data_IF_251991574367
#
_entry.id   IF_251991574367
#
_cell.length_a   1.000
_cell.length_b   1.000
_cell.length_c   1.000
_cell.angle_alpha   90.00
_cell.angle_beta   90.00
_cell.angle_gamma   90.00
#
_symmetry.space_group_name_H-M   'P 1'
#
loop_
_entity.id
_entity.type
_entity.pdbx_description
1 polymer ?
#
# COMPACT_ATOMS: atom_id res chain seq x y z
N UNK A 1 3.53 -10.21 -15.59
CA UNK A 1 2.80 -10.48 -14.44
C UNK A 1 3.25 -11.51 -13.02
N UNK A 2 3.49 -12.74 -13.59
CA UNK A 2 3.45 -14.00 -12.69
C UNK A 2 5.41 -13.60 -12.03
N UNK A 3 5.97 -13.36 -12.64
CA UNK A 3 7.76 -13.28 -12.23
C UNK A 3 7.20 -12.02 -11.00
N UNK A 4 6.89 -11.23 -11.36
CA UNK A 4 6.54 -9.62 -10.64
C UNK A 4 6.23 -10.31 -9.23
N UNK A 5 5.00 -10.85 -9.43
CA UNK A 5 4.21 -11.60 -8.17
C UNK A 5 5.29 -12.52 -7.42
N UNK A 6 5.42 -13.16 -7.83
CA UNK A 6 6.82 -14.42 -7.56
C UNK A 6 7.87 -13.39 -6.73
N UNK A 7 8.47 -12.45 -6.97
CA UNK A 7 9.43 -11.19 -6.49
C UNK A 7 8.40 -10.84 -5.22
N UNK A 8 7.37 -9.99 -5.71
CA UNK A 8 6.68 -9.85 -4.29
C UNK A 8 6.58 -10.84 -3.56
N UNK A 9 6.53 -11.77 -3.42
CA UNK A 9 6.14 -13.41 -1.92
C UNK A 9 7.55 -13.40 -1.78
N UNK A 10 8.53 -13.66 -2.25
CA UNK A 10 9.74 -13.97 -1.70
C UNK A 10 10.30 -12.68 -1.08
N UNK A 11 10.10 -11.25 -1.87
CA UNK A 11 10.55 -10.30 -1.21
C UNK A 11 9.74 -10.17 0.38
N UNK A 12 8.85 -10.00 0.49
CA UNK A 12 8.00 -10.01 1.64
C UNK A 12 7.93 -11.06 2.42
N UNK A 13 8.64 -12.11 2.25
CA UNK A 13 8.90 -13.58 3.31
C UNK A 13 9.85 -12.78 3.59
N UNK A 14 11.08 -12.21 2.66
CA UNK A 14 12.35 -11.54 3.35
C UNK A 14 11.87 -10.16 4.21
N UNK A 15 11.26 -9.62 4.06
CA UNK A 15 11.28 -8.36 5.13
C UNK A 15 10.71 -8.88 6.21
N UNK A 16 9.62 -10.27 6.52
CA UNK A 16 8.65 -10.93 7.44
C UNK A 16 10.04 -10.98 8.53
N UNK A 17 11.21 -11.82 7.81
CA UNK A 17 12.35 -12.44 8.97
C UNK A 17 13.61 -11.40 8.80
N UNK A 18 13.53 -10.56 8.33
CA UNK A 18 14.69 -8.95 8.31
C UNK A 18 14.28 -8.33 9.57
N UNK A 19 15.17 -7.88 10.21
CA UNK A 19 15.72 -6.98 11.70
C UNK A 19 16.06 -5.66 11.07
N UNK A 20 16.94 -5.98 9.85
CA UNK A 20 17.97 -4.52 9.60
C UNK A 20 16.51 -3.52 8.97
N UNK A 21 16.16 -2.90 9.72
CA UNK A 21 15.47 -1.56 9.21
C UNK A 21 15.07 -0.91 8.20
N UNK A 22 17.04 -0.33 7.87
CA UNK A 22 16.77 -0.03 6.46
C UNK A 22 16.54 -1.21 5.31
N UNK A 23 17.19 -2.25 5.48
CA UNK A 23 16.76 -3.44 4.75
C UNK A 23 15.33 -3.60 4.55
N UNK A 24 14.48 -3.76 5.55
CA UNK A 24 12.83 -3.90 5.68
C UNK A 24 12.44 -2.43 4.63
N UNK A 25 12.39 -1.11 4.70
CA UNK A 25 12.14 -0.30 4.17
C UNK A 25 12.52 0.19 2.84
N UNK A 26 13.65 -0.16 2.24
CA UNK A 26 14.09 -0.50 1.15
C UNK A 26 13.73 -1.64 0.50
N UNK A 27 13.32 -3.00 1.11
CA UNK A 27 12.56 -4.39 0.36
C UNK A 27 11.48 -3.88 0.23
N UNK A 28 10.95 -3.14 0.94
CA UNK A 28 9.15 -2.75 1.10
C UNK A 28 9.35 -1.78 -0.29
N UNK A 29 9.93 -0.76 -0.58
CA UNK A 29 9.92 -0.43 -1.40
C UNK A 29 9.94 -1.13 -2.80
N UNK A 30 10.81 -2.19 -3.31
CA UNK A 30 11.05 -3.16 -4.15
C UNK A 30 9.69 -3.90 -4.46
N UNK A 31 8.58 -4.51 -3.27
CA UNK A 31 7.17 -4.54 -3.37
C UNK A 31 6.66 -3.62 -4.06
N UNK A 32 7.00 -2.70 -3.79
CA UNK A 32 6.02 -1.59 -4.23
C UNK A 32 5.89 -1.28 -5.98
N UNK A 33 6.85 -1.22 -6.64
CA UNK A 33 7.37 -1.10 -7.50
C UNK A 33 7.32 -1.89 -8.49
N UNK A 34 7.22 -3.13 -7.88
CA UNK A 34 6.77 -4.71 -8.56
C UNK A 34 5.50 -4.65 -8.34
N UNK A 35 4.78 -3.81 -7.55
CA UNK A 35 2.69 -3.97 -8.01
C UNK A 35 2.49 -2.47 -8.70
N UNK A 36 3.27 -1.54 -8.94
CA UNK A 36 2.99 -0.94 -10.02
C UNK A 36 3.69 -1.38 -11.24
N UNK A 37 4.40 -1.93 -11.55
CA UNK A 37 5.03 -2.54 -12.41
C UNK A 37 3.78 -3.56 -12.95
N UNK A 38 2.93 -4.22 -12.18
CA UNK A 38 2.09 -5.57 -12.32
C UNK A 38 0.93 -4.31 -13.12
N UNK A 39 0.77 -3.10 -12.21
CA UNK A 39 -0.57 -2.63 -12.40
C UNK A 39 -0.31 -1.90 -14.14
N UNK A 40 0.70 -1.64 -14.66
CA UNK A 40 1.15 -1.38 -16.06
C UNK A 40 0.56 -2.13 -16.68
N UNK A 41 1.11 -3.46 -16.48
CA UNK A 41 1.20 -4.46 -17.44
C UNK A 41 -0.13 -4.90 -17.31
N UNK A 42 -1.59 -4.85 -16.29
CA UNK A 42 -2.48 -5.19 -16.53
C UNK A 42 -3.54 -4.10 -17.31
N UNK A 43 -3.19 -2.98 -17.61
CA UNK A 43 -3.43 -2.24 -18.79
C UNK A 43 -4.18 -1.23 -17.67
N UNK A 44 -3.38 -0.87 -16.07
CA UNK A 44 -4.00 0.62 -15.74
C UNK A 44 -2.85 1.55 -15.51
N UNK A 45 -2.98 2.17 -16.24
CA UNK A 45 -1.76 3.22 -16.48
C UNK A 45 -1.14 3.99 -15.62
N UNK A 46 -2.78 4.56 -15.53
CA UNK A 46 -3.44 6.25 -14.32
C UNK A 46 -2.76 5.18 -12.61
N UNK A 47 -3.03 4.16 -12.62
CA UNK A 47 -2.90 3.36 -11.19
C UNK A 47 -1.72 3.71 -11.32
N UNK A 48 -0.96 2.85 -12.30
CA UNK A 48 0.68 2.48 -12.09
C UNK A 48 1.44 3.66 -11.74
N UNK A 49 0.68 4.67 -12.26
CA UNK A 49 1.74 6.50 -12.41
C UNK A 49 1.55 6.69 -10.91
N UNK A 50 0.72 7.07 -10.56
CA UNK A 50 0.46 7.19 -9.02
C UNK A 50 1.13 6.12 -8.10
N UNK A 51 0.91 5.01 -8.25
CA UNK A 51 1.54 3.86 -7.48
C UNK A 51 3.11 4.18 -7.19
N UNK A 52 3.93 4.48 -8.50
CA UNK A 52 5.40 4.95 -8.37
C UNK A 52 5.47 6.21 -7.76
N UNK A 53 4.63 7.15 -7.73
CA UNK A 53 4.66 8.52 -7.14
C UNK A 53 4.59 8.53 -5.27
N UNK A 54 3.29 7.86 -4.95
CA UNK A 54 3.38 6.84 -3.91
C UNK A 54 4.37 6.73 -2.92
N UNK A 55 4.84 5.45 -3.76
CA UNK A 55 5.88 4.78 -3.16
C UNK A 55 7.41 5.34 -3.14
N UNK A 56 7.97 6.22 -4.08
CA UNK A 56 9.10 6.89 -4.32
C UNK A 56 8.89 7.90 -3.01
N UNK A 57 7.49 8.86 -2.49
CA UNK A 57 7.32 9.98 -1.31
C UNK A 57 7.56 8.57 -0.34
N UNK A 58 6.99 7.65 0.22
CA UNK A 58 6.64 6.86 1.36
C UNK A 58 8.25 6.17 1.62
N UNK A 59 8.79 5.76 0.54
CA UNK A 59 10.42 5.67 0.71
C UNK A 59 11.15 6.85 1.56
N UNK A 60 11.03 7.68 0.78
CA UNK A 60 11.80 8.95 1.42
C UNK A 60 10.74 9.59 2.79
N UNK A 61 10.18 8.95 3.04
CA UNK A 61 9.41 9.39 4.27
C UNK A 61 10.12 8.46 5.38
N UNK A 62 10.08 7.36 5.14
CA UNK A 62 10.61 6.22 6.16
C UNK A 62 11.88 6.17 6.26
N UNK A 63 12.65 6.66 4.97
CA UNK A 63 14.12 7.03 5.20
C UNK A 63 14.61 7.81 5.78
N UNK A 64 13.55 9.85 5.97
CA UNK A 64 13.60 10.14 6.52
C UNK A 64 13.43 10.19 8.15
N UNK A 65 12.08 9.41 8.11
CA UNK A 65 12.26 9.07 9.55
C UNK A 65 13.21 7.77 10.35
N UNK A 66 13.30 6.92 9.32
CA UNK A 66 14.57 5.95 9.84
C UNK A 66 15.93 6.73 10.31
N UNK A 67 16.44 7.99 9.64
CA UNK A 67 17.87 8.79 9.85
C UNK A 67 17.73 9.43 11.30
N UNK A 68 16.19 9.98 11.69
CA UNK A 68 15.87 10.18 12.96
C UNK A 68 16.45 9.46 14.25
N UNK A 69 15.93 8.34 13.86
CA UNK A 69 15.36 7.59 14.80
C UNK A 69 17.11 6.86 15.80
N UNK A 70 17.52 7.21 16.73
CA UNK A 70 18.33 6.83 17.41
C UNK A 70 18.89 5.28 17.24
N UNK A 71 20.05 5.01 16.88
CA UNK A 71 20.61 3.38 15.89
C UNK A 71 20.42 2.62 17.29
N UNK A 72 20.15 3.10 18.59
CA UNK A 72 20.05 2.25 19.98
C UNK A 72 19.06 1.60 19.72
N UNK A 73 19.22 0.46 18.91
CA UNK A 73 18.70 -1.02 19.04
C UNK A 73 18.38 -1.21 19.97
N UNK A 74 17.22 -2.18 20.65
CA UNK A 74 16.95 -2.74 22.21
C UNK A 74 18.06 -3.98 22.10
N UNK A 75 18.99 -3.16 23.05
CA UNK A 75 19.52 -4.64 24.00
C UNK A 75 18.77 -4.47 24.76
N UNK A 76 17.74 -4.88 25.11
CA UNK A 76 16.15 -5.02 26.23
C UNK A 76 16.25 -6.73 25.37
N UNK A 77 16.80 -7.51 25.75
CA UNK A 77 16.25 -8.74 26.16
C UNK A 77 16.90 -9.93 25.51
N UNK A 78 17.69 -10.26 25.48
CA UNK A 78 18.35 -11.97 25.60
C UNK A 78 17.84 -12.61 26.43
N UNK A 79 16.68 -12.17 27.44
CA UNK A 79 16.10 -13.56 28.38
C UNK A 79 14.58 -13.24 28.16
N UNK A 80 14.17 -14.43 27.60
CA UNK A 80 12.88 -14.68 28.07
C UNK A 80 12.50 -15.68 26.85
N UNK A 81 11.67 -17.16 27.42
CA UNK A 81 11.17 -18.32 26.81
C UNK A 81 9.43 -18.33 26.56
N UNK A 82 9.11 -16.89 26.85
CA UNK A 82 8.07 -16.26 26.95
C UNK A 82 7.60 -15.51 25.23
N UNK A 83 8.66 -15.74 24.82
CA UNK A 83 8.84 -14.47 23.30
C UNK A 83 8.67 -15.98 22.29
N UNK A 84 8.69 -16.79 22.31
CA UNK A 84 8.65 -17.97 21.14
C UNK A 84 7.45 -17.96 21.27
N UNK A 85 6.11 -18.53 21.95
CA UNK A 85 5.11 -18.56 22.00
C UNK A 85 4.78 -17.33 21.31
N UNK A 86 4.65 -16.44 21.83
CA UNK A 86 4.15 -15.05 20.59
C UNK A 86 4.44 -14.98 19.83
N UNK A 87 5.52 -15.81 18.95
CA UNK A 87 5.94 -15.47 17.74
C UNK A 87 5.32 -16.24 16.64
N UNK A 88 5.01 -17.72 17.65
CA UNK A 88 4.23 -18.49 17.06
C UNK A 88 2.68 -18.53 16.84
N UNK A 89 2.06 -17.58 17.73
CA UNK A 89 0.70 -16.69 18.06
C UNK A 89 0.79 -15.99 17.01
N UNK A 90 1.90 -14.94 16.77
CA UNK A 90 1.41 -13.78 15.60
C UNK A 90 2.16 -14.40 14.10
N UNK A 91 2.72 -15.12 13.89
CA UNK A 91 2.82 -16.29 12.72
C UNK A 91 1.39 -17.32 12.40
N UNK A 92 0.46 -17.54 13.36
CA UNK A 92 -0.58 -18.26 13.14
C UNK A 92 -1.54 -17.15 12.69
N UNK A 93 -1.81 -15.74 13.60
CA UNK A 93 -2.55 -14.91 13.28
C UNK A 93 -2.67 -14.59 11.65
N UNK A 94 -1.44 -14.00 11.42
CA UNK A 94 -0.68 -13.51 9.82
C UNK A 94 -1.03 -15.10 8.93
N UNK A 95 -0.70 -15.86 8.57
CA UNK A 95 -1.22 -16.84 8.05
C UNK A 95 -2.78 -17.14 8.41
N UNK A 96 -3.71 -16.74 9.13
CA UNK A 96 -5.13 -16.84 9.35
C UNK A 96 -6.14 -15.86 8.50
N UNK A 97 -4.84 -14.59 8.94
CA UNK A 97 -5.70 -13.27 8.12
C UNK A 97 -5.42 -13.34 6.65
N UNK A 98 -4.27 -13.79 6.38
CA UNK A 98 -4.13 -13.88 4.76
C UNK A 98 -4.52 -14.64 4.30
N UNK A 99 -4.97 -16.41 5.15
CA UNK A 99 -5.45 -16.96 4.14
C UNK A 99 -6.88 -16.74 4.13
N UNK A 100 -8.11 -16.14 5.08
CA UNK A 100 -9.19 -15.51 5.09
C UNK A 100 -8.94 -14.57 4.20
N UNK A 101 -8.11 -13.56 4.02
CA UNK A 101 -8.22 -12.38 2.61
C UNK A 101 -8.20 -13.15 1.41
N UNK A 102 -6.89 -14.25 1.44
CA UNK A 102 -7.17 -14.81 0.03
C UNK A 102 -8.61 -15.85 -0.34
N UNK A 103 -9.51 -16.52 0.73
CA UNK A 103 -10.38 -17.37 0.36
C UNK A 103 -11.78 -16.20 -0.10
N UNK A 104 -11.47 -15.12 0.86
CA UNK A 104 -13.10 -14.05 0.64
C UNK A 104 -12.51 -13.64 -0.74
N UNK A 105 -11.26 -12.70 -1.09
CA UNK A 105 -11.17 -12.51 -2.69
C UNK A 105 -11.12 -13.51 -3.63
N UNK A 106 -10.57 -14.65 -3.69
CA UNK A 106 -11.13 -15.78 -4.58
C UNK A 106 -12.48 -15.80 -4.48
N UNK A 107 -13.29 -16.06 -3.58
CA UNK A 107 -14.72 -16.37 -3.39
C UNK A 107 -15.81 -15.49 -4.47
N UNK A 108 -15.36 -14.31 -4.25
CA UNK A 108 -16.26 -13.10 -5.06
C UNK A 108 -15.17 -12.69 -6.24
N UNK A 109 -13.98 -12.89 -7.11
CA UNK A 109 -13.52 -13.15 -8.29
C UNK A 109 -13.62 -14.45 -9.04
N UNK A 110 -13.77 -15.72 -8.42
CA UNK A 110 -14.46 -16.73 -9.03
C UNK A 110 -15.59 -16.69 -9.39
N UNK A 111 -16.44 -15.58 -9.15
CA UNK A 111 -17.69 -15.77 -9.71
C UNK A 111 -17.93 -15.53 -11.01
N UNK A 112 -19.08 -15.66 -11.97
CA UNK A 112 -19.27 -15.30 -13.08
C UNK A 112 -19.35 -13.79 -12.74
N UNK A 113 -18.43 -12.77 -14.25
CA UNK A 113 -18.98 -11.75 -14.70
C UNK A 113 -20.28 -10.78 -14.33
N UNK A 114 -21.07 -10.49 -13.15
CA UNK A 114 -22.15 -9.87 -13.29
C UNK A 114 -22.03 -8.58 -14.47
N UNK A 115 -23.30 -7.76 -14.38
CA UNK A 115 -23.27 -6.55 -15.38
C UNK A 115 -23.02 -5.55 -14.57
N UNK A 116 -21.83 -5.44 -15.22
CA UNK A 116 -20.86 -3.99 -15.00
C UNK A 116 -21.14 -2.50 -15.45
N UNK A 117 -21.20 -1.49 -14.41
CA UNK A 117 -21.38 -0.10 -14.48
C UNK A 117 -20.20 0.22 -15.59
N UNK A 118 -19.07 -0.43 -15.90
CA UNK A 118 -18.25 0.06 -16.41
C UNK A 118 -18.25 0.56 -18.10
N UNK A 119 -19.40 -0.50 -18.78
CA UNK A 119 -19.72 -0.26 -19.94
C UNK A 119 -20.49 1.45 -20.44
N UNK A 120 -21.20 1.46 -19.01
CA UNK A 120 -22.12 2.89 -18.84
C UNK A 120 -20.74 4.09 -18.87
N UNK A 121 -19.54 4.00 -17.90
CA UNK A 121 -18.83 4.87 -18.24
C UNK A 121 -18.05 4.89 -19.00
N UNK A 122 -17.89 4.07 -19.97
CA UNK A 122 -17.08 4.11 -21.35
C UNK A 122 -18.14 4.70 -21.92
N UNK A 123 -19.34 4.18 -22.24
CA UNK A 123 -19.99 5.42 -23.41
C UNK A 123 -20.32 6.70 -23.15
N UNK A 124 -20.33 6.64 -21.49
CA UNK A 124 -20.89 8.57 -21.57
C UNK A 124 -19.76 8.90 -20.89
N UNK A 125 -18.47 8.57 -21.30
CA UNK A 125 -16.88 9.22 -21.31
C UNK A 125 -16.84 10.49 -21.84
N UNK A 126 -17.12 10.22 -23.23
CA UNK A 126 -16.90 11.57 -24.00
C UNK A 126 -18.35 12.79 -23.99
N UNK A 127 -19.26 12.44 -23.21
CA UNK A 127 -20.19 13.26 -22.84
C UNK A 127 -19.72 14.09 -22.04
N UNK A 128 -18.74 13.64 -21.21
CA UNK A 128 -18.39 14.25 -19.75
C UNK A 128 -17.14 15.07 -20.23
N UNK A 129 -16.93 15.32 -21.57
CA UNK A 129 -15.76 16.45 -22.07
C UNK A 129 -14.13 15.47 -21.77
N UNK A 130 -14.20 14.26 -21.70
CA UNK A 130 -13.07 14.11 -21.04
C UNK A 130 -12.22 12.76 -22.45
N UNK A 131 -11.15 12.46 -22.89
CA UNK A 131 -10.30 11.47 -23.78
C UNK A 131 -10.33 10.17 -22.86
N UNK A 132 -9.50 10.64 -21.23
CA UNK A 132 -9.23 9.39 -20.29
C UNK A 132 -10.18 9.50 -19.14
N UNK A 133 -10.94 7.85 -19.45
CA UNK A 133 -12.26 7.43 -18.96
C UNK A 133 -11.87 7.58 -17.29
N UNK A 134 -10.67 7.00 -16.81
CA UNK A 134 -10.35 6.86 -15.56
C UNK A 134 -10.42 8.42 -14.93
N UNK A 135 -9.99 9.19 -15.65
CA UNK A 135 -10.27 10.93 -14.92
C UNK A 135 -11.49 11.08 -14.72
N UNK A 136 -12.11 11.11 -15.89
CA UNK A 136 -13.46 11.06 -15.83
C UNK A 136 -14.49 10.86 -14.86
N UNK A 137 -14.26 9.70 -14.24
CA UNK A 137 -14.34 8.68 -13.34
C UNK A 137 -14.51 9.31 -12.11
N UNK A 138 -13.07 9.73 -11.77
CA UNK A 138 -12.73 10.08 -10.50
C UNK A 138 -12.78 11.60 -10.21
N UNK A 139 -12.88 12.66 -11.61
CA UNK A 139 -13.32 13.77 -11.29
C UNK A 139 -15.08 14.19 -11.42
N UNK A 140 -15.76 13.68 -12.42
CA UNK A 140 -16.81 13.58 -12.33
C UNK A 140 -17.87 12.65 -12.36
N UNK A 141 -18.04 11.46 -12.53
CA UNK A 141 -19.06 10.36 -11.83
C UNK A 141 -18.96 10.14 -10.55
N UNK A 142 -17.49 10.05 -9.87
CA UNK A 142 -17.62 9.69 -8.76
C UNK A 142 -16.49 11.09 -7.80
N UNK A 143 -16.86 12.27 -8.42
CA UNK A 143 -16.21 13.64 -7.81
C UNK A 143 -16.23 13.66 -6.11
N UNK A 144 -17.44 13.12 -6.00
CA UNK A 144 -17.73 13.50 -4.66
C UNK A 144 -16.63 12.24 -3.85
N UNK A 145 -16.16 11.13 -3.96
CA UNK A 145 -14.94 10.18 -3.79
C UNK A 145 -14.14 10.96 -3.33
N UNK A 146 -13.44 11.48 -4.58
CA UNK A 146 -12.41 12.53 -4.23
C UNK A 146 -12.43 13.88 -3.85
N UNK A 147 -13.61 14.50 -3.57
CA UNK A 147 -13.63 15.43 -2.44
C UNK A 147 -13.48 15.06 -1.21
N UNK A 148 -13.58 14.06 -0.88
CA UNK A 148 -13.56 13.28 0.24
C UNK A 148 -12.44 12.94 0.50
N UNK A 149 -11.62 12.30 -0.44
CA UNK A 149 -10.24 11.59 -0.32
C UNK A 149 -9.11 13.27 0.13
N UNK A 150 -8.99 13.83 -1.17
CA UNK A 150 -8.79 15.61 -0.51
C UNK A 150 -8.86 16.11 0.93
N UNK A 151 -10.20 15.78 1.59
CA UNK A 151 -10.45 16.50 2.77
C UNK A 151 -9.45 15.65 3.49
N UNK A 152 -9.43 14.63 3.47
CA UNK A 152 -8.79 13.55 4.44
C UNK A 152 -7.22 13.62 4.39
N UNK A 153 -6.54 14.38 3.04
CA UNK A 153 -5.23 14.44 2.86
C UNK A 153 -5.28 15.97 3.34
N UNK A 154 -5.81 16.81 3.94
CA UNK A 154 -5.65 18.19 3.85
C UNK A 154 -5.59 17.82 5.37
N UNK A 155 -6.73 16.58 6.03
CA UNK A 155 -6.23 16.68 7.72
C UNK A 155 -5.15 15.76 8.29
N UNK A 156 -4.79 15.35 7.44
CA UNK A 156 -3.70 14.82 7.51
C UNK A 156 -2.56 15.30 7.79
N UNK A 157 -2.20 16.21 6.78
CA UNK A 157 -1.16 16.88 6.22
C UNK A 157 -1.14 18.35 7.70
N UNK A 158 -2.25 19.35 7.86
CA UNK A 158 -2.66 19.81 9.47
C UNK A 158 -2.16 18.85 10.36
N UNK A 159 -2.79 18.24 10.46
CA UNK A 159 -2.39 17.01 11.72
C UNK A 159 -0.38 16.98 11.95
N UNK A 160 0.23 16.48 10.70
CA UNK A 160 1.50 16.73 11.00
C UNK A 160 1.98 17.77 10.98
N UNK A 161 1.48 18.72 10.62
CA UNK A 161 2.25 20.82 10.95
C UNK A 161 1.55 20.64 12.33
N UNK A 162 0.81 20.49 12.65
CA UNK A 162 0.24 20.76 14.07
C UNK A 162 1.38 19.78 15.11
N UNK A 163 2.11 18.41 14.50
CA UNK A 163 2.38 17.33 15.18
C UNK A 163 3.84 18.15 15.29
N UNK A 164 4.52 18.50 14.23
CA UNK A 164 5.83 19.07 13.80
C UNK A 164 5.89 20.43 14.82
N UNK A 165 5.30 21.43 14.59
CA UNK A 165 4.90 22.67 15.60
C UNK A 165 5.34 22.73 16.61
N UNK A 166 4.64 21.74 17.46
CA UNK A 166 5.10 21.59 19.09
C UNK A 166 5.82 21.07 19.83
N UNK A 167 7.46 21.09 18.89
CA UNK A 167 8.20 21.17 18.85
C UNK A 167 8.78 20.10 19.88
N UNK A 168 8.48 18.66 19.91
CA UNK A 168 9.56 17.85 19.37
C UNK A 168 9.21 16.81 18.66
N UNK A 169 9.75 16.24 17.63
CA UNK A 169 9.81 15.15 16.65
C UNK A 169 9.78 14.00 17.47
N UNK A 170 10.50 13.99 19.07
CA UNK A 170 10.45 12.20 19.40
C UNK A 170 11.26 13.07 20.63
#
# INVERSE_FOLDING_TARGET
>A
VLPLLGLVVLVTLIIALSRARLAVVLALSVVGFALAAVYALIGAPDVALVAVVVETMLTLVFLAALARLPDHGPDRDRRAPVRVRSRRRDAMAGVVAGLAVFVTVWGFLSQPASTTVASDHIRLTPAAHGGDVVTVIVADFRGLDTLVEITVLLAAVVGVVALLGRGRPW
#
